data_IF_798419251939
#
_entry.id   IF_798419251939
#
_cell.length_a   1.000
_cell.length_b   1.000
_cell.length_c   1.000
_cell.angle_alpha   90.00
_cell.angle_beta   90.00
_cell.angle_gamma   90.00
#
_symmetry.space_group_name_H-M   'P 1'
#
loop_
_entity.id
_entity.type
_entity.pdbx_description
1 polymer ?
#
# COMPACT_ATOMS: atom_id res chain seq x y z
N UNK A 1 6.14 -6.49 19.49
CA UNK A 1 6.69 -5.66 18.42
C UNK A 1 5.60 -4.83 17.87
N UNK A 2 5.53 -4.18 17.19
CA UNK A 2 4.28 -4.38 15.94
C UNK A 2 5.18 -3.42 14.27
N UNK A 3 4.74 -4.41 13.22
CA UNK A 3 5.08 -4.05 11.91
C UNK A 3 3.65 -4.13 11.43
N UNK A 4 3.58 -3.77 10.59
CA UNK A 4 2.51 -3.57 9.25
C UNK A 4 3.57 -3.13 7.96
N UNK A 5 2.68 -4.65 7.09
CA UNK A 5 3.29 -4.29 5.44
C UNK A 5 1.97 -5.15 4.65
N UNK A 6 2.51 -4.43 3.65
CA UNK A 6 1.52 -5.58 2.94
C UNK A 6 1.74 -6.82 1.92
N UNK A 7 0.86 -7.63 1.88
CA UNK A 7 0.81 -8.74 1.40
C UNK A 7 1.47 -7.81 -0.12
N UNK A 8 2.07 -9.23 -1.06
CA UNK A 8 2.78 -8.88 -2.73
C UNK A 8 1.87 -9.43 -3.13
N UNK A 9 1.74 -8.78 -4.37
CA UNK A 9 0.71 -9.11 -5.61
C UNK A 9 0.86 -11.12 -5.46
N UNK A 10 -0.24 -11.65 -5.54
CA UNK A 10 -0.67 -13.26 -5.50
C UNK A 10 0.27 -13.76 -6.68
N UNK A 11 1.30 -13.75 -7.00
CA UNK A 11 1.80 -14.71 -8.31
C UNK A 11 2.93 -15.78 -7.58
N UNK A 12 2.38 -16.38 -8.64
CA UNK A 12 3.84 -17.86 -8.13
C UNK A 12 5.14 -17.63 -7.68
N UNK A 13 6.04 -16.48 -8.63
CA UNK A 13 7.19 -16.26 -8.10
C UNK A 13 7.59 -15.34 -6.67
N UNK A 14 6.33 -14.96 -6.16
CA UNK A 14 5.75 -14.00 -5.13
C UNK A 14 5.57 -15.13 -3.52
N UNK A 15 6.30 -16.07 -3.41
CA UNK A 15 5.62 -16.89 -2.06
C UNK A 15 7.06 -17.44 -1.57
N UNK A 16 6.76 -17.67 -0.51
CA UNK A 16 7.93 -18.29 0.42
C UNK A 16 7.98 -19.95 0.69
N UNK A 17 8.87 -20.56 0.94
CA UNK A 17 8.63 -21.99 0.96
C UNK A 17 7.36 -22.74 1.52
N UNK A 18 6.99 -22.06 2.24
CA UNK A 18 5.50 -22.99 2.57
C UNK A 18 4.25 -22.46 1.50
N UNK A 19 4.64 -22.00 0.78
CA UNK A 19 4.03 -21.09 -0.41
C UNK A 19 2.81 -20.05 0.13
N UNK A 20 3.61 -19.44 0.84
CA UNK A 20 2.33 -18.32 1.25
C UNK A 20 2.43 -17.22 0.93
N UNK A 21 1.86 -16.08 0.26
CA UNK A 21 2.43 -14.91 -0.40
C UNK A 21 3.10 -14.26 0.71
N UNK A 22 4.72 -13.54 -0.05
CA UNK A 22 5.32 -12.59 0.26
C UNK A 22 4.92 -11.56 1.00
N UNK A 23 5.30 -11.06 1.97
CA UNK A 23 4.89 -9.58 2.23
C UNK A 23 6.08 -8.57 1.86
N UNK A 24 5.37 -7.54 1.09
CA UNK A 24 6.18 -6.25 0.46
C UNK A 24 7.62 -5.82 1.21
N UNK A 25 8.66 -5.20 1.35
CA UNK A 25 9.55 -4.24 1.88
C UNK A 25 9.71 -3.12 1.30
N UNK A 26 8.92 -2.82 0.21
CA UNK A 26 8.94 -1.26 -0.44
C UNK A 26 8.34 -0.45 0.46
N UNK A 27 7.11 -0.45 1.54
CA UNK A 27 7.22 0.36 2.61
C UNK A 27 6.79 -0.71 3.57
N UNK A 28 7.52 -0.39 5.13
CA UNK A 28 7.53 -1.15 6.21
C UNK A 28 7.20 0.48 7.24
N UNK A 29 6.01 -0.09 7.81
CA UNK A 29 5.62 0.44 9.09
C UNK A 29 6.09 -0.48 10.29
N UNK A 30 6.87 0.49 11.28
CA UNK A 30 6.99 -0.30 12.21
C UNK A 30 6.80 0.79 13.54
N UNK A 31 6.51 0.34 14.86
CA UNK A 31 6.49 0.79 15.88
C UNK A 31 7.98 1.35 16.63
N UNK A 32 8.06 2.45 16.77
CA UNK A 32 9.28 2.88 17.34
C UNK A 32 9.92 2.01 18.68
N UNK A 33 11.02 2.00 19.12
CA UNK A 33 11.57 1.39 20.23
C UNK A 33 11.44 -0.16 20.36
N UNK A 34 10.49 -0.65 19.30
CA UNK A 34 11.13 -2.49 19.53
C UNK A 34 12.22 -2.97 19.55
N UNK A 35 12.58 -3.39 20.26
CA UNK A 35 14.23 -3.87 20.49
C UNK A 35 13.94 -5.36 19.22
N UNK A 36 13.34 -5.85 19.32
CA UNK A 36 12.91 -6.98 18.51
C UNK A 36 12.70 -6.74 16.97
N UNK A 37 12.16 -5.95 16.61
CA UNK A 37 12.13 -5.24 15.46
C UNK A 37 12.89 -4.44 14.81
N UNK A 38 14.53 -4.12 15.63
CA UNK A 38 15.44 -3.50 15.27
C UNK A 38 16.45 -4.22 15.16
N UNK A 39 16.29 -5.86 16.06
CA UNK A 39 17.33 -6.62 15.65
C UNK A 39 16.90 -7.44 14.53
N UNK A 40 15.66 -7.87 14.13
CA UNK A 40 14.76 -8.06 13.00
C UNK A 40 15.73 -7.50 11.80
N UNK A 41 15.53 -5.76 12.13
CA UNK A 41 16.30 -4.95 10.72
C UNK A 41 17.49 -5.28 10.96
N UNK A 42 17.75 -5.24 11.65
CA UNK A 42 19.28 -5.32 11.28
C UNK A 42 20.32 -6.64 10.58
N UNK A 43 19.72 -7.93 11.22
CA UNK A 43 19.76 -9.66 10.68
C UNK A 43 19.16 -9.46 9.66
N UNK A 44 18.32 -8.84 9.09
CA UNK A 44 17.70 -8.81 7.75
C UNK A 44 18.55 -7.98 6.81
N UNK A 45 19.45 -6.89 7.42
CA UNK A 45 20.41 -6.10 6.60
C UNK A 45 21.97 -6.79 6.66
N UNK A 46 22.13 -7.93 7.48
CA UNK A 46 22.77 -8.81 7.72
C UNK A 46 22.96 -10.00 6.89
N UNK A 47 21.71 -10.55 6.32
CA UNK A 47 21.45 -11.69 5.99
C UNK A 47 22.16 -12.60 5.31
N UNK A 48 23.33 -12.06 4.51
CA UNK A 48 24.30 -12.90 4.14
C UNK A 48 25.48 -13.50 4.67
N UNK A 49 25.40 -12.90 6.19
CA UNK A 49 26.84 -12.96 6.95
C UNK A 49 26.08 -13.92 8.27
N UNK A 50 24.70 -13.74 8.54
CA UNK A 50 23.91 -14.56 9.77
C UNK A 50 23.04 -15.26 9.51
N UNK A 51 22.43 -15.64 7.94
CA UNK A 51 22.15 -16.91 7.97
C UNK A 51 22.16 -18.02 6.84
N UNK A 52 22.10 -18.84 7.33
CA UNK A 52 22.70 -19.89 6.33
C UNK A 52 21.74 -20.24 5.37
N UNK A 53 22.06 -19.58 3.34
CA UNK A 53 21.39 -20.07 2.46
C UNK A 53 20.28 -19.03 2.68
N UNK A 54 20.60 -17.54 2.86
CA UNK A 54 19.80 -15.93 2.78
C UNK A 54 20.62 -15.59 1.66
N UNK A 55 21.65 -15.93 1.43
CA UNK A 55 22.79 -15.50 0.30
C UNK A 55 22.22 -15.64 -1.26
N UNK A 56 21.20 -16.73 -1.01
CA UNK A 56 20.92 -17.09 -2.66
C UNK A 56 19.39 -15.84 -2.81
N UNK A 57 19.06 -14.96 -1.65
CA UNK A 57 18.13 -13.82 -2.44
C UNK A 57 19.29 -12.77 -2.76
N UNK A 58 20.21 -12.71 -2.78
CA UNK A 58 20.74 -11.59 -3.55
C UNK A 58 20.84 -11.90 -4.91
N UNK A 59 20.59 -12.65 -5.88
CA UNK A 59 20.63 -13.13 -6.85
C UNK A 59 19.45 -13.33 -7.55
N UNK A 60 18.36 -13.74 -6.51
CA UNK A 60 16.77 -14.06 -6.93
C UNK A 60 16.05 -13.04 -6.75
N UNK A 61 14.98 -13.26 -7.65
CA UNK A 61 13.92 -11.97 -7.17
C UNK A 61 13.31 -11.88 -5.93
N UNK A 62 13.13 -10.78 -5.49
CA UNK A 62 12.28 -10.46 -4.49
C UNK A 62 12.95 -10.00 -3.32
N UNK A 63 14.40 -10.12 -2.83
CA UNK A 63 15.36 -9.94 -2.42
C UNK A 63 15.66 -10.15 -0.95
N UNK A 64 15.53 -8.98 0.08
CA UNK A 64 14.78 -8.76 0.71
C UNK A 64 13.27 -9.13 1.54
N UNK A 65 12.38 -8.59 0.67
CA UNK A 65 10.87 -9.19 0.76
C UNK A 65 11.03 -10.61 1.00
N UNK A 66 11.17 -11.29 0.05
CA UNK A 66 11.58 -12.80 0.27
C UNK A 66 12.10 -13.16 1.20
N UNK A 67 13.40 -13.00 1.85
CA UNK A 67 14.07 -13.29 2.90
C UNK A 67 13.27 -12.87 4.22
N UNK A 68 12.76 -11.62 4.28
CA UNK A 68 11.86 -11.26 5.48
C UNK A 68 10.95 -12.53 5.62
N UNK A 69 10.00 -12.89 4.81
CA UNK A 69 9.07 -13.58 4.58
C UNK A 69 9.46 -14.99 5.04
N UNK A 70 10.65 -15.40 4.45
CA UNK A 70 10.87 -17.00 4.64
C UNK A 70 11.73 -17.15 6.56
N UNK A 71 12.60 -16.22 6.73
CA UNK A 71 13.55 -16.32 7.92
C UNK A 71 12.78 -15.66 9.00
N UNK A 72 11.72 -14.31 8.88
CA UNK A 72 11.46 -13.63 10.34
C UNK A 72 9.75 -13.74 10.47
N UNK A 73 8.89 -13.74 9.10
CA UNK A 73 8.00 -13.86 9.57
C UNK A 73 7.31 -14.42 10.78
N UNK A 74 7.66 -15.66 10.58
CA UNK A 74 6.82 -16.70 11.77
C UNK A 74 7.57 -15.89 13.01
N UNK A 75 8.87 -15.27 13.29
CA UNK A 75 9.19 -14.85 14.92
C UNK A 75 8.16 -13.99 14.89
N UNK A 76 7.04 -13.46 14.33
CA UNK A 76 5.90 -11.99 14.83
C UNK A 76 4.81 -12.81 15.18
N UNK A 77 4.24 -12.73 16.42
CA UNK A 77 3.16 -13.02 16.32
C UNK A 77 1.81 -12.42 15.19
N UNK A 78 1.32 -13.03 14.28
CA UNK A 78 0.50 -12.52 13.63
C UNK A 78 -0.82 -11.81 13.63
N UNK A 79 -1.23 -10.63 13.34
CA UNK A 79 -2.37 -9.59 13.76
C UNK A 79 -2.17 -8.95 14.82
N UNK A 80 -0.94 -9.42 16.04
CA UNK A 80 -0.71 -8.00 17.05
C UNK A 80 0.57 -7.70 16.54
N UNK A 81 1.98 -8.82 16.24
CA UNK A 81 2.83 -8.48 16.20
C UNK A 81 3.49 -7.97 14.29
N UNK A 82 3.01 -8.23 13.90
CA UNK A 82 2.58 -8.50 12.10
C UNK A 82 1.83 -8.04 11.78
N UNK A 83 1.12 -7.40 11.37
CA UNK A 83 0.09 -6.87 11.04
C UNK A 83 0.08 -6.84 9.01
N UNK A 84 -0.37 -7.76 8.88
CA UNK A 84 -0.52 -8.33 7.42
C UNK A 84 -1.77 -7.42 6.62
N UNK A 85 -1.22 -6.37 5.77
CA UNK A 85 -2.44 -5.65 5.06
C UNK A 85 -2.62 -6.14 3.73
N UNK A 86 -4.12 -6.46 2.85
CA UNK A 86 -4.03 -6.64 1.78
C UNK A 86 -3.41 -5.55 1.07
N UNK A 87 -3.04 -5.84 -0.47
CA UNK A 87 -2.31 -5.32 -1.59
C UNK A 87 -2.90 -3.88 -2.33
N UNK A 88 -4.31 -4.22 -2.11
CA UNK A 88 -5.41 -3.68 -2.95
C UNK A 88 -5.33 -2.03 -1.94
N UNK A 89 -5.00 -2.26 -0.68
CA UNK A 89 -5.12 -0.92 0.29
C UNK A 89 -4.00 -0.52 0.39
N UNK A 90 -3.00 -1.67 1.14
CA UNK A 90 -1.75 -0.77 1.67
C UNK A 90 -0.86 -0.12 0.06
N UNK A 91 0.12 -1.39 -0.09
CA UNK A 91 0.95 -1.01 -1.05
C UNK A 91 1.22 -1.72 -2.43
N UNK A 92 0.47 -1.05 -3.05
CA UNK A 92 -0.40 -1.84 -4.53
C UNK A 92 0.96 -1.96 -5.48
N UNK A 93 0.49 -2.38 -6.25
CA UNK A 93 1.55 -2.77 -7.72
C UNK A 93 0.82 -1.69 -9.11
N UNK A 94 1.51 -0.96 -9.22
CA UNK A 94 1.07 0.28 -10.22
C UNK A 94 0.69 -0.10 -11.82
N UNK A 95 1.75 -1.08 -11.63
CA UNK A 95 2.12 -1.58 -13.42
C UNK A 95 0.96 -2.28 -13.78
N UNK A 96 -0.41 -3.38 -12.72
CA UNK A 96 -1.50 -3.95 -13.39
C UNK A 96 -2.27 -3.75 -12.25
N UNK A 97 -3.13 -2.89 -12.69
CA UNK A 97 -4.66 -2.72 -11.53
C UNK A 97 -5.24 -4.11 -11.84
N UNK A 98 -5.05 -4.80 -12.90
CA UNK A 98 -5.41 -6.14 -13.25
C UNK A 98 -5.68 -6.80 -12.71
N UNK A 99 -4.38 -7.45 -11.96
CA UNK A 99 -4.69 -8.10 -10.35
C UNK A 99 -4.92 -7.56 -9.32
N UNK A 100 -6.01 -6.55 -9.21
CA UNK A 100 -6.66 -6.10 -7.98
C UNK A 100 -5.78 -5.20 -6.64
N UNK A 101 -5.02 -5.32 -7.28
CA UNK A 101 -3.56 -4.35 -6.33
C UNK A 101 -3.48 -2.98 -6.63
N UNK A 102 -4.44 -2.16 -6.95
CA UNK A 102 -4.68 -0.70 -6.93
C UNK A 102 -3.41 0.32 -6.08
N UNK A 103 -3.47 -0.17 -4.59
CA UNK A 103 -2.32 0.44 -3.97
C UNK A 103 -3.42 2.03 -3.55
N UNK A 104 -4.86 1.53 -2.76
CA UNK A 104 -5.24 2.94 -2.07
C UNK A 104 -4.30 4.03 -1.19
N UNK A 105 -3.61 3.43 -0.68
CA UNK A 105 -2.81 4.21 0.05
C UNK A 105 -1.56 4.72 -0.44
N UNK A 106 -0.80 3.39 -0.86
CA UNK A 106 0.82 3.67 -1.82
C UNK A 106 0.91 3.00 -3.03
N UNK A 107 0.81 3.40 -4.05
CA UNK A 107 1.02 2.95 -5.27
C UNK A 107 2.97 3.16 -5.68
N UNK A 108 2.98 1.49 -5.44
CA UNK A 108 4.60 1.27 -5.72
C UNK A 108 4.42 0.64 -7.19
N UNK A 109 5.87 1.35 -8.14
CA UNK A 109 6.31 1.36 -9.08
C UNK A 109 7.24 0.33 -9.08
N UNK A 110 7.30 -0.86 -9.18
CA UNK A 110 7.99 -2.27 -8.62
C UNK A 110 9.28 -2.15 -9.91
N UNK A 111 8.37 -2.55 -10.94
CA UNK A 111 9.12 -2.74 -11.90
C UNK A 111 9.37 -2.22 -13.33
N UNK A 112 8.22 -1.05 -13.59
CA UNK A 112 8.35 0.17 -14.65
C UNK A 112 8.69 1.43 -14.10
N UNK A 113 10.20 1.60 -13.92
CA UNK A 113 10.37 2.48 -13.16
C UNK A 113 10.91 3.59 -14.13
N UNK A 114 10.58 2.80 -15.37
CA UNK A 114 10.98 4.30 -16.45
C UNK A 114 9.65 5.18 -16.78
N UNK A 115 8.69 4.69 -16.31
CA UNK A 115 7.34 5.06 -15.85
C UNK A 115 6.53 6.34 -15.17
N UNK A 116 7.56 6.00 -13.72
CA UNK A 116 7.46 7.10 -13.09
C UNK A 116 6.87 8.48 -13.29
N UNK A 117 7.76 9.16 -14.19
CA UNK A 117 7.75 10.58 -14.14
C UNK A 117 6.44 10.64 -14.60
N UNK A 118 5.94 10.04 -15.82
CA UNK A 118 4.66 10.07 -16.44
C UNK A 118 3.22 9.57 -15.36
N UNK A 119 3.46 8.60 -14.84
CA UNK A 119 2.75 8.16 -13.77
C UNK A 119 2.32 9.28 -12.48
N UNK A 120 3.52 10.07 -12.09
CA UNK A 120 3.65 10.91 -11.24
C UNK A 120 2.60 12.50 -11.39
N UNK A 121 3.09 12.65 -12.98
CA UNK A 121 2.12 13.73 -13.63
C UNK A 121 0.60 13.39 -13.31
N UNK A 122 0.13 12.19 -13.75
CA UNK A 122 -0.72 11.87 -13.68
C UNK A 122 -1.72 12.07 -12.73
N UNK A 123 -1.45 11.15 -11.21
CA UNK A 123 -1.83 11.90 -10.54
C UNK A 123 -1.94 13.01 -9.60
N UNK A 124 -1.05 13.92 -9.80
CA UNK A 124 -1.04 15.07 -9.75
C UNK A 124 -2.49 16.11 -10.00
N UNK A 125 -2.33 15.60 -11.35
CA UNK A 125 -3.29 16.01 -12.16
C UNK A 125 -4.79 15.18 -11.54
N UNK A 126 -5.11 14.58 -11.27
CA UNK A 126 -6.28 13.65 -10.95
C UNK A 126 -6.68 13.93 -9.18
N UNK A 127 -5.45 14.37 -8.44
CA UNK A 127 -5.54 14.83 -7.78
C UNK A 127 -6.02 16.76 -7.52
N UNK A 128 -5.38 17.43 -8.60
CA UNK A 128 -5.84 18.44 -8.27
C UNK A 128 -7.10 18.50 -8.84
N UNK A 129 -7.37 18.03 -10.22
CA UNK A 129 -8.46 17.91 -10.40
C UNK A 129 -10.18 17.89 -9.45
N UNK A 130 -9.92 16.07 -8.51
CA UNK A 130 -10.37 16.29 -7.53
C UNK A 130 -10.84 17.11 -6.40
N UNK A 131 -9.36 17.96 -6.38
CA UNK A 131 -9.88 19.22 -4.67
C UNK A 131 -10.20 20.35 -5.84
N UNK A 132 -10.20 20.42 -7.07
CA UNK A 132 -11.25 21.59 -7.97
C UNK A 132 -12.41 21.20 -8.02
N UNK A 133 -12.90 19.96 -8.13
CA UNK A 133 -14.62 19.54 -8.12
C UNK A 133 -14.98 19.84 -6.47
N UNK A 134 -14.32 19.29 -5.73
CA UNK A 134 -14.92 19.39 -4.18
C UNK A 134 -14.75 20.67 -3.92
N UNK A 135 -14.14 21.75 -4.55
CA UNK A 135 -13.99 23.19 -4.03
C UNK A 135 -15.42 23.85 -4.50
N UNK A 136 -15.91 23.99 -6.10
CA UNK A 136 -16.61 23.79 -7.00
C UNK A 136 -18.21 23.63 -6.39
N UNK A 137 -18.14 21.91 -5.94
CA UNK A 137 -19.40 21.51 -5.71
C UNK A 137 -19.81 22.53 -4.63
N UNK A 138 -18.55 22.59 -3.10
CA UNK A 138 -18.68 23.21 -2.07
C UNK A 138 -19.27 24.89 -1.99
N UNK A 139 -18.55 25.34 -3.08
CA UNK A 139 -19.06 27.08 -3.54
C UNK A 139 -20.47 27.00 -3.99
N UNK A 140 -20.87 26.02 -5.12
CA UNK A 140 -22.53 25.98 -5.45
C UNK A 140 -23.50 25.31 -4.76
N UNK A 141 -22.96 24.78 -3.21
CA UNK A 141 -23.94 24.26 -2.61
C UNK A 141 -24.71 25.95 -1.79
N UNK A 142 -25.22 26.98 -2.51
CA UNK A 142 -26.03 27.45 -1.00
C UNK A 142 -27.29 26.80 -0.82
N UNK A 143 -27.49 25.91 0.37
CA UNK A 143 -28.97 25.44 0.74
C UNK A 143 -29.85 26.75 0.75
N UNK A 144 -30.67 26.93 -0.03
CA UNK A 144 -31.98 28.36 0.18
C UNK A 144 -32.20 27.55 1.58
N UNK A 145 -32.46 28.74 2.61
CA UNK A 145 -33.35 28.88 3.85
C UNK A 145 -34.68 28.00 3.59
N UNK A 146 -34.88 27.03 4.33
CA UNK A 146 -35.99 26.26 4.00
C UNK A 146 -37.41 26.65 4.11
N UNK A 147 -37.32 28.15 4.27
CA UNK A 147 -38.75 29.36 3.64
C UNK A 147 -38.86 29.88 2.22
N UNK A 148 -37.95 29.06 1.30
CA UNK A 148 -37.89 29.11 0.13
C UNK A 148 -38.43 27.67 -0.68
N UNK A 149 -38.81 26.54 0.26
CA UNK A 149 -39.55 25.33 -0.22
C UNK A 149 -41.34 25.73 -0.94
N UNK A 150 -41.69 26.69 -0.09
CA UNK A 150 -42.78 26.74 0.16
C UNK A 150 -43.17 27.24 -1.27
N UNK A 151 -42.29 28.17 -1.88
CA UNK A 151 -42.78 28.97 -3.28
C UNK A 151 -42.40 28.23 -4.64
N UNK A 152 -41.68 27.04 -4.60
CA UNK A 152 -41.83 26.11 -5.54
C UNK A 152 -42.74 25.52 -6.00
N UNK A 153 -43.91 25.32 -5.15
CA UNK A 153 -44.96 24.21 -4.85
C UNK A 153 -46.13 25.17 -5.61
N UNK A 154 -45.72 26.85 -5.13
CA UNK A 154 -47.15 27.67 -6.31
C UNK A 154 -47.02 27.59 -7.76
N UNK A 155 -45.44 27.46 -8.06
CA UNK A 155 -45.53 27.44 -9.61
C UNK A 155 -45.72 26.27 -10.38
N UNK A 156 -46.21 25.01 -9.66
CA UNK A 156 -46.20 23.88 -10.45
C UNK A 156 -47.86 23.76 -10.37
N UNK A 157 -48.59 24.36 -10.28
CA UNK A 157 -50.22 24.18 -10.24
C UNK A 157 -50.47 26.05 -11.07
N UNK A 158 -49.75 26.15 -12.22
CA UNK A 158 -50.58 26.72 -13.44
C UNK A 158 -49.95 26.21 -14.51
#
# INVERSE_FOLDING_TARGET
AQLLMSRDVNWTYARDTLGRTVLNTGVIALRLRSAKVTAMLRNLSECLTLIPGCDQWRHKWGHEQTAFSEYYRDAFIPDVELISVPCNEGLGYSGEAIFGCTGRYIAHVTTAKQTLSERYKQRLLDITMLMLEHKLFLSHVSYPATNDIHILDSLRRL
#
